data_IF_131111479560
#
_entry.id   IF_131111479560
#
_cell.length_a   1.000
_cell.length_b   1.000
_cell.length_c   1.000
_cell.angle_alpha   90.00
_cell.angle_beta   90.00
_cell.angle_gamma   90.00
#
_symmetry.space_group_name_H-M   'P 1'
#
loop_
_entity.id
_entity.type
_entity.pdbx_description
1 polymer ?
#
# COMPACT_ATOMS: atom_id res chain seq x y z
N UNK A 1 8.76 3.92 -18.79
CA UNK A 1 7.75 3.52 -19.31
C UNK A 1 6.75 2.28 -19.04
N UNK A 2 7.98 1.15 -19.52
CA UNK A 2 7.00 -0.06 -19.17
C UNK A 2 6.78 -0.14 -17.62
N UNK A 3 7.56 0.44 -16.22
CA UNK A 3 6.68 0.39 -15.35
C UNK A 3 5.21 1.18 -14.65
N UNK A 4 5.21 2.65 -15.93
CA UNK A 4 4.04 3.28 -15.48
C UNK A 4 2.74 2.05 -16.28
N UNK A 5 2.85 1.54 -17.47
CA UNK A 5 2.31 0.40 -18.10
C UNK A 5 1.56 -0.69 -17.57
N UNK A 6 2.52 -1.44 -16.70
CA UNK A 6 2.38 -2.43 -15.40
C UNK A 6 1.60 -2.21 -14.52
N UNK A 7 1.98 -0.80 -13.98
CA UNK A 7 0.70 -0.19 -12.83
C UNK A 7 -0.38 -0.36 -13.19
N UNK A 8 -0.49 0.50 -14.44
CA UNK A 8 -1.39 0.81 -15.21
C UNK A 8 -2.09 -0.69 -15.06
N UNK A 9 -2.03 -1.63 -15.76
CA UNK A 9 -2.19 -2.51 -16.38
C UNK A 9 -2.89 -3.74 -14.77
N UNK A 10 -2.25 -3.69 -13.95
CA UNK A 10 -2.61 -4.47 -12.36
C UNK A 10 -3.62 -3.76 -11.74
N UNK A 11 -3.59 -2.36 -11.83
CA UNK A 11 -4.73 -1.54 -11.44
C UNK A 11 -6.22 -1.74 -12.36
N UNK A 12 -6.11 -1.25 -13.15
CA UNK A 12 -7.31 -1.99 -13.76
C UNK A 12 -7.77 -3.45 -14.24
N UNK A 13 -7.14 -4.35 -13.55
CA UNK A 13 -6.96 -5.98 -13.50
C UNK A 13 -7.49 -6.11 -12.15
N UNK A 14 -6.88 -4.88 -11.42
CA UNK A 14 -7.82 -5.30 -9.87
C UNK A 14 -8.91 -4.72 -9.61
N UNK A 15 -9.14 -3.58 -10.08
CA UNK A 15 -10.03 -2.90 -9.92
C UNK A 15 -11.24 -3.93 -10.67
N UNK A 16 -11.61 -4.13 -11.70
CA UNK A 16 -12.25 -5.13 -13.02
C UNK A 16 -12.84 -5.51 -12.26
N UNK A 17 -11.48 -6.39 -11.23
CA UNK A 17 -12.06 -7.96 -10.83
C UNK A 17 -13.07 -7.25 -9.67
N UNK A 18 -12.85 -6.42 -8.81
CA UNK A 18 -13.40 -5.79 -7.58
C UNK A 18 -15.13 -5.72 -7.95
N UNK A 19 -14.92 -4.92 -9.15
CA UNK A 19 -15.90 -4.39 -9.65
C UNK A 19 -17.27 -5.98 -10.10
N UNK A 20 -16.39 -6.64 -10.99
CA UNK A 20 -17.25 -8.07 -11.31
C UNK A 20 -17.66 -8.74 -10.19
N UNK A 21 -17.11 -8.62 -8.92
CA UNK A 21 -17.33 -9.17 -8.00
C UNK A 21 -18.08 -8.55 -6.94
N UNK A 22 -19.11 -7.71 -6.87
CA UNK A 22 -19.44 -6.82 -6.19
C UNK A 22 -20.62 -7.45 -5.50
N UNK A 23 -21.34 -8.02 -5.71
CA UNK A 23 -22.81 -9.10 -5.22
C UNK A 23 -21.89 -10.03 -4.49
N UNK A 24 -20.80 -10.58 -4.64
CA UNK A 24 -19.85 -11.86 -4.08
C UNK A 24 -19.57 -11.27 -2.36
N UNK A 25 -20.25 -12.33 -1.43
CA UNK A 25 -19.89 -12.24 -0.26
C UNK A 25 -18.60 -13.31 0.31
N UNK A 26 -18.09 -12.75 0.93
CA UNK A 26 -16.70 -13.92 1.38
C UNK A 26 -16.76 -13.75 3.28
N UNK A 27 -16.81 -15.04 3.94
CA UNK A 27 -16.20 -14.93 5.49
C UNK A 27 -14.38 -14.86 5.57
N UNK A 28 -14.35 -14.18 6.15
CA UNK A 28 -12.52 -14.33 6.42
C UNK A 28 -12.76 -15.12 7.54
N UNK A 29 -11.87 -16.29 7.18
CA UNK A 29 -11.19 -17.58 8.12
C UNK A 29 -10.25 -17.37 8.55
N UNK A 30 -9.61 -16.85 9.77
CA UNK A 30 -8.47 -16.72 11.01
C UNK A 30 -8.36 -18.25 11.50
N UNK A 31 -7.18 -18.36 11.51
CA UNK A 31 -5.77 -19.10 12.14
C UNK A 31 -6.82 -19.82 13.38
N UNK A 32 -7.94 -19.17 14.45
CA UNK A 32 -8.24 -20.19 15.40
C UNK A 32 -9.78 -20.21 15.01
N UNK A 33 -10.07 -20.60 14.25
CA UNK A 33 -11.30 -20.91 13.97
C UNK A 33 -12.41 -19.97 14.16
N UNK A 34 -11.89 -18.46 14.31
CA UNK A 34 -12.63 -17.46 13.86
C UNK A 34 -13.59 -17.27 12.42
N UNK A 35 -14.58 -17.18 12.03
CA UNK A 35 -15.13 -16.57 11.45
C UNK A 35 -15.96 -15.27 11.24
N UNK A 36 -15.31 -14.29 10.28
CA UNK A 36 -16.55 -13.40 9.85
C UNK A 36 -17.97 -13.57 9.73
N UNK A 37 -19.11 -13.08 9.79
CA UNK A 37 -20.01 -12.54 8.92
C UNK A 37 -20.00 -12.15 7.44
N UNK A 38 -20.62 -13.07 7.18
CA UNK A 38 -20.19 -12.51 5.15
C UNK A 38 -20.07 -11.13 5.23
N UNK A 39 -19.23 -10.45 4.51
CA UNK A 39 -19.03 -9.10 4.44
C UNK A 39 -18.89 -9.11 2.36
N UNK A 40 -18.88 -7.99 1.82
CA UNK A 40 -19.30 -7.98 0.40
C UNK A 40 -17.70 -8.02 0.13
N UNK A 41 -16.87 -8.33 -1.24
CA UNK A 41 -15.67 -8.93 -1.22
C UNK A 41 -15.40 -7.31 -1.56
N UNK A 42 -15.61 -6.40 -2.06
CA UNK A 42 -15.08 -5.36 -2.40
C UNK A 42 -14.64 -4.44 -0.85
N UNK A 43 -15.63 -4.50 0.25
CA UNK A 43 -15.43 -4.07 1.35
C UNK A 43 -14.05 -4.77 2.05
N UNK A 44 -13.67 -5.94 1.72
CA UNK A 44 -12.33 -6.94 2.41
C UNK A 44 -11.54 -6.32 1.89
N UNK A 45 -11.34 -5.89 0.18
CA UNK A 45 -10.22 -6.06 -0.50
C UNK A 45 -10.14 -4.40 -0.02
N UNK A 46 -10.64 -3.32 -0.23
CA UNK A 46 -10.45 -1.58 0.46
C UNK A 46 -9.99 -1.76 1.70
N UNK A 47 -10.29 -2.56 2.49
CA UNK A 47 -10.01 -2.47 3.86
C UNK A 47 -8.49 -2.90 4.23
N UNK A 48 -8.59 -4.28 2.91
CA UNK A 48 -7.29 -4.81 3.14
C UNK A 48 -5.99 -3.93 2.99
N UNK A 49 -6.37 -3.02 1.14
CA UNK A 49 -5.38 -2.22 0.36
C UNK A 49 -5.29 -0.77 1.38
N UNK A 50 -6.38 -0.36 1.96
CA UNK A 50 -5.95 0.84 2.97
C UNK A 50 -5.00 0.18 4.71
N UNK A 51 -5.11 -0.83 4.69
CA UNK A 51 -4.35 -1.15 5.92
C UNK A 51 -2.92 -1.69 4.81
N UNK A 52 -2.55 -2.19 4.23
CA UNK A 52 -1.65 -2.63 3.54
C UNK A 52 -0.32 -0.99 3.35
N UNK A 53 -1.52 -0.12 2.71
CA UNK A 53 -0.86 1.23 2.25
C UNK A 53 -0.59 1.72 4.02
N UNK A 54 -1.31 1.78 4.97
CA UNK A 54 -0.90 2.58 6.43
C UNK A 54 0.81 1.62 6.57
N UNK A 55 0.39 0.67 6.39
CA UNK A 55 1.77 -0.20 6.83
C UNK A 55 2.81 0.24 6.16
N UNK A 56 3.10 0.58 4.61
CA UNK A 56 3.68 0.77 3.61
C UNK A 56 4.43 2.20 3.84
N UNK A 57 3.24 3.17 4.59
CA UNK A 57 3.79 4.72 5.00
C UNK A 57 4.55 4.53 6.02
N UNK A 58 3.83 3.41 6.95
CA UNK A 58 4.80 3.32 8.78
C UNK A 58 6.22 2.55 8.29
N UNK A 59 6.39 1.98 7.48
CA UNK A 59 7.73 0.96 7.42
C UNK A 59 9.11 2.27 6.26
N UNK A 60 8.18 3.16 5.26
CA UNK A 60 8.99 4.09 4.46
C UNK A 60 9.21 5.37 5.31
N UNK A 61 8.28 5.85 5.98
CA UNK A 61 8.52 7.55 6.54
C UNK A 61 9.73 7.42 7.20
N UNK A 62 10.72 6.44 8.44
CA UNK A 62 11.04 6.86 9.50
C UNK A 62 12.90 6.49 8.18
N UNK A 63 13.02 5.86 7.20
CA UNK A 63 14.02 5.72 6.58
C UNK A 63 13.85 6.89 5.46
N UNK A 64 13.01 7.16 4.90
CA UNK A 64 12.74 8.40 4.21
C UNK A 64 13.45 9.99 5.43
N UNK A 65 12.76 10.10 6.22
CA UNK A 65 13.18 11.17 6.87
C UNK A 65 14.61 10.96 7.63
N UNK A 66 14.71 9.94 8.20
CA UNK A 66 17.01 9.80 8.14
C UNK A 66 17.29 10.48 6.91
N UNK A 67 17.06 9.97 5.61
CA UNK A 67 17.74 10.32 4.35
C UNK A 67 17.44 12.04 3.93
N UNK A 68 16.49 11.86 4.12
CA UNK A 68 16.46 13.61 4.09
C UNK A 68 17.23 14.70 5.59
N UNK A 69 17.29 14.07 6.52
CA UNK A 69 18.23 15.08 7.34
C UNK A 69 19.78 14.97 7.20
N UNK A 70 19.90 13.73 7.12
CA UNK A 70 21.13 13.38 6.57
C UNK A 70 21.83 13.97 4.97
N UNK A 71 20.89 14.94 4.07
CA UNK A 71 20.90 15.33 2.94
C UNK A 71 21.26 16.76 3.10
N UNK A 72 20.40 17.45 4.57
CA UNK A 72 21.26 18.54 4.64
C UNK A 72 22.17 18.66 5.20
N UNK A 73 22.73 17.79 6.12
CA UNK A 73 24.10 17.38 6.47
C UNK A 73 25.04 17.47 5.44
N UNK A 74 24.74 17.11 4.97
CA UNK A 74 25.89 17.17 3.36
C UNK A 74 26.08 17.91 2.71
N UNK A 75 24.89 18.72 2.57
CA UNK A 75 25.16 19.91 1.46
C UNK A 75 25.56 20.89 2.73
N UNK A 76 25.69 20.95 3.75
CA UNK A 76 26.02 22.20 4.92
C UNK A 76 27.70 22.39 5.23
N UNK A 77 28.20 20.88 4.75
CA UNK A 77 29.54 20.40 4.76
C UNK A 77 30.06 20.71 3.39
N UNK A 78 29.82 20.54 2.09
CA UNK A 78 30.03 21.20 0.73
C UNK A 78 29.91 22.44 0.75
N UNK A 79 29.27 23.67 1.31
CA UNK A 79 29.37 24.77 1.49
C UNK A 79 30.67 25.47 2.53
N UNK A 80 30.91 24.11 3.70
CA UNK A 80 32.06 24.84 4.60
C UNK A 80 33.36 24.42 3.84
N UNK A 81 33.10 23.69 2.53
CA UNK A 81 34.86 23.66 2.07
C UNK A 81 35.20 24.08 0.61
N UNK A 82 34.09 24.85 -0.17
CA UNK A 82 34.26 26.40 -1.23
C UNK A 82 34.53 26.95 -0.33
#
# INVERSE_FOLDING_TARGET
MIRLFLISAISVIFFGALYLNQEQQASLHFFWGMETKPLPIHLIALGSFLIGLLFSVLLFVPGWVRSMLDRRKKSKRIEALE
#
